data_IF_805494912143
#
_entry.id   IF_805494912143
#
_cell.length_a   1.000
_cell.length_b   1.000
_cell.length_c   1.000
_cell.angle_alpha   90.00
_cell.angle_beta   90.00
_cell.angle_gamma   90.00
#
_symmetry.space_group_name_H-M   'P 1'
#
loop_
_entity.id
_entity.type
_entity.pdbx_description
1 polymer ?
#
# COMPACT_ATOMS: atom_id res chain seq x y z
N UNK A 1 2.34 16.76 10.22
CA UNK A 1 0.72 15.93 10.61
C UNK A 1 0.46 15.36 8.49
N UNK A 2 -0.15 13.68 8.61
CA UNK A 2 -0.62 13.13 7.15
C UNK A 2 -1.76 12.99 7.63
N UNK A 3 -2.90 12.69 6.58
CA UNK A 3 -3.70 12.03 6.55
C UNK A 3 -4.34 11.33 5.54
N UNK A 4 -4.26 10.03 5.88
CA UNK A 4 -4.54 8.45 5.02
C UNK A 4 -6.01 8.69 5.09
N UNK A 5 -6.50 8.72 3.83
CA UNK A 5 -7.84 8.10 3.12
C UNK A 5 -7.56 6.49 2.92
N UNK A 6 -7.79 5.85 3.96
CA UNK A 6 -8.27 4.67 3.55
C UNK A 6 -8.85 4.08 2.36
N UNK A 7 -8.30 3.27 1.41
CA UNK A 7 -9.39 2.50 0.48
C UNK A 7 -9.14 1.29 0.52
N UNK A 8 -10.47 0.51 0.82
CA UNK A 8 -10.35 -1.14 0.81
C UNK A 8 -12.26 -0.79 0.52
N UNK A 9 -12.64 -1.13 -0.71
CA UNK A 9 -13.77 -1.21 -0.93
C UNK A 9 -14.68 -2.16 -0.12
N UNK A 10 -16.21 -2.22 -0.07
CA UNK A 10 -16.71 -2.79 1.00
C UNK A 10 -16.56 -2.83 2.43
N UNK A 11 -15.76 -1.69 2.57
CA UNK A 11 -15.16 -1.50 4.30
C UNK A 11 -15.39 -0.13 4.24
N UNK A 12 -14.80 0.48 3.27
CA UNK A 12 -14.25 2.09 3.97
C UNK A 12 -15.58 3.29 2.64
N UNK A 13 -15.65 4.32 2.73
CA UNK A 13 -15.61 4.90 1.69
C UNK A 13 -15.28 5.47 0.69
N UNK A 14 -14.98 6.29 -0.27
CA UNK A 14 -14.49 6.12 -1.27
C UNK A 14 -13.33 7.50 -1.42
N UNK A 15 -12.29 6.58 -0.78
CA UNK A 15 -11.27 7.68 -0.19
C UNK A 15 -10.96 9.10 -1.39
N UNK A 16 -10.81 9.18 -2.83
CA UNK A 16 -10.83 10.25 -3.35
C UNK A 16 -11.99 11.36 -2.96
N UNK A 17 -13.12 11.11 -2.65
CA UNK A 17 -14.29 12.14 -2.05
C UNK A 17 -14.22 12.23 -1.06
N UNK A 18 -13.41 11.45 0.31
CA UNK A 18 -12.77 11.50 1.81
C UNK A 18 -11.81 12.58 1.49
N UNK A 19 -10.77 12.72 0.57
CA UNK A 19 -9.67 13.41 0.08
C UNK A 19 -10.43 14.74 -0.41
N UNK A 20 -11.31 14.86 -1.23
CA UNK A 20 -11.88 16.13 -1.54
C UNK A 20 -12.47 17.03 -0.53
N UNK A 21 -12.73 16.51 0.67
CA UNK A 21 -13.60 16.76 1.98
C UNK A 21 -12.55 17.96 2.51
N UNK A 22 -11.57 16.88 2.59
CA UNK A 22 -10.45 17.19 3.36
C UNK A 22 -9.59 18.23 3.11
N UNK A 23 -9.21 18.32 2.35
CA UNK A 23 -8.82 19.30 1.21
C UNK A 23 -9.76 20.66 1.32
N UNK A 24 -10.72 20.80 1.53
CA UNK A 24 -11.34 21.90 1.29
C UNK A 24 -11.77 22.67 2.77
N UNK A 25 -11.56 21.47 3.59
CA UNK A 25 -11.64 21.57 5.25
C UNK A 25 -9.97 22.25 5.42
N UNK A 26 -9.39 21.67 5.54
CA UNK A 26 -8.07 21.79 5.78
C UNK A 26 -6.79 22.71 4.69
N UNK A 27 -5.75 23.40 5.48
CA UNK A 27 -4.83 24.15 4.66
C UNK A 27 -3.26 23.46 4.96
N UNK A 28 -3.30 23.04 6.20
CA UNK A 28 -1.93 22.74 6.39
C UNK A 28 -1.30 21.51 6.44
N UNK A 29 -2.37 20.30 6.62
CA UNK A 29 -1.91 18.38 6.83
C UNK A 29 -1.69 18.30 5.52
N UNK A 30 -0.60 17.29 4.98
CA UNK A 30 -0.74 16.42 3.95
C UNK A 30 -1.41 15.21 3.58
N UNK A 31 -2.49 15.31 2.24
CA UNK A 31 -3.92 14.55 2.42
C UNK A 31 -3.09 13.41 1.07
N UNK A 32 -3.30 12.01 1.66
CA UNK A 32 -2.97 11.17 0.11
C UNK A 32 -3.38 10.22 0.61
N UNK A 33 -3.90 8.81 -0.31
CA UNK A 33 -4.82 7.74 0.08
C UNK A 33 -3.54 6.91 0.95
N UNK A 34 -3.96 5.64 1.47
CA UNK A 34 -3.65 5.12 2.42
C UNK A 34 -4.09 3.44 2.03
N UNK A 35 -3.77 2.63 1.50
CA UNK A 35 -3.40 2.90 -0.43
C UNK A 35 -4.33 2.65 -0.72
N UNK A 36 -4.26 3.71 -2.29
CA UNK A 36 -4.89 3.03 -3.57
C UNK A 36 -4.37 1.72 -3.66
N UNK A 37 -5.80 1.39 -4.90
CA UNK A 37 -5.52 0.30 -4.97
C UNK A 37 -5.54 -0.21 -6.67
N UNK A 38 -4.75 -0.02 -7.10
CA UNK A 38 -4.44 -0.52 -8.86
C UNK A 38 -5.27 -1.43 -9.35
N UNK A 39 -5.57 -2.54 -8.85
CA UNK A 39 -6.35 -3.27 -9.18
C UNK A 39 -8.02 -2.81 -9.72
N UNK A 40 -8.08 -1.46 -9.07
CA UNK A 40 -9.89 -0.68 -8.51
C UNK A 40 -9.79 0.10 -10.13
N UNK A 41 -8.91 0.55 -10.31
CA UNK A 41 -9.37 1.66 -11.42
C UNK A 41 -8.19 1.55 -11.92
N UNK A 42 -8.12 2.14 -13.46
CA UNK A 42 -7.42 1.86 -14.28
C UNK A 42 -6.16 2.78 -14.05
N UNK A 43 -4.57 2.66 -14.76
CA UNK A 43 -3.36 3.75 -14.57
C UNK A 43 -4.01 5.56 -14.49
N UNK A 44 -4.61 5.60 -15.62
CA UNK A 44 -4.95 7.16 -15.94
C UNK A 44 -5.87 7.75 -14.96
N UNK A 45 -6.78 7.18 -14.98
CA UNK A 45 -7.72 7.46 -13.66
C UNK A 45 -7.42 7.78 -12.68
N UNK A 46 -6.60 6.85 -11.63
CA UNK A 46 -5.98 6.99 -10.76
C UNK A 46 -4.81 8.65 -10.52
N UNK A 47 -4.09 8.28 -11.84
CA UNK A 47 -3.58 9.53 -11.91
C UNK A 47 -4.70 10.85 -12.10
N UNK A 48 -5.67 10.71 -12.55
CA UNK A 48 -6.37 12.17 -13.26
C UNK A 48 -7.04 12.02 -11.74
N UNK A 49 -7.28 11.34 -10.76
CA UNK A 49 -8.56 11.49 -9.44
C UNK A 49 -7.02 12.10 -8.30
N UNK A 50 -5.88 11.30 -8.84
CA UNK A 50 -4.84 12.09 -7.40
C UNK A 50 -4.53 14.04 -8.22
N UNK A 51 -4.14 14.10 -9.21
CA UNK A 51 -4.15 14.85 -9.72
C UNK A 51 -5.07 16.19 -9.45
N UNK A 52 -6.33 15.76 -9.41
CA UNK A 52 -7.86 16.63 -9.00
C UNK A 52 -7.63 17.12 -7.71
N UNK A 53 -7.14 16.06 -6.61
CA UNK A 53 -6.91 15.96 -5.12
C UNK A 53 -6.33 17.29 -5.49
N UNK A 54 -4.84 17.54 -6.07
CA UNK A 54 -3.52 18.25 -6.03
C UNK A 54 -4.38 19.81 -6.33
N UNK A 55 -5.15 19.88 -7.63
CA UNK A 55 -5.69 21.02 -8.00
C UNK A 55 -6.50 21.24 -6.29
N UNK A 56 -7.05 21.12 -5.53
CA UNK A 56 -7.73 21.07 -4.35
C UNK A 56 -6.62 21.43 -3.23
N UNK A 57 -5.42 20.87 -3.28
CA UNK A 57 -4.72 21.11 -2.33
C UNK A 57 -2.93 20.89 -2.75
N UNK A 58 -2.68 21.94 -3.48
CA UNK A 58 -1.38 22.19 -4.21
C UNK A 58 -0.44 21.72 -3.50
N UNK A 59 0.79 21.18 -3.68
CA UNK A 59 1.85 20.71 -2.56
C UNK A 59 1.76 20.27 -1.41
N UNK A 60 0.20 20.13 -1.29
CA UNK A 60 0.09 18.91 0.20
C UNK A 60 -0.42 17.38 -0.33
N UNK A 61 -0.53 17.28 -1.45
CA UNK A 61 -1.13 16.22 -1.80
C UNK A 61 0.46 14.88 -2.08
N UNK A 62 -0.35 13.71 -1.99
CA UNK A 62 0.44 12.63 -2.15
C UNK A 62 -0.06 10.85 -2.92
N UNK A 63 -0.07 10.59 -3.32
CA UNK A 63 -0.39 8.90 -4.05
C UNK A 63 0.05 7.59 -2.85
N UNK A 64 -0.55 6.94 -1.89
CA UNK A 64 0.20 5.71 -1.81
C UNK A 64 -1.15 4.67 -2.24
N UNK A 65 0.11 4.14 -2.79
CA UNK A 65 -0.50 2.70 -3.99
C UNK A 65 0.01 1.26 -3.66
N UNK A 66 -0.46 0.35 -3.74
CA UNK A 66 -0.22 -1.19 -3.61
C UNK A 66 -1.42 -1.67 -4.72
N UNK A 67 -0.79 -3.03 -4.52
CA UNK A 67 -1.87 -4.26 -5.63
C UNK A 67 -3.10 -4.64 -4.87
N UNK A 68 -3.24 -4.06 -3.98
CA UNK A 68 -4.91 -4.42 -3.34
C UNK A 68 -5.28 -5.86 -2.47
N UNK A 69 -4.36 -6.11 -1.78
CA UNK A 69 -4.62 -7.18 -0.97
C UNK A 69 -5.77 -7.49 -0.37
N UNK A 70 -5.86 -6.78 0.53
CA UNK A 70 -7.51 -6.94 1.24
C UNK A 70 -8.98 -6.40 0.88
N UNK A 71 -8.53 -5.26 -0.01
CA UNK A 71 -9.79 -4.99 -1.19
C UNK A 71 -10.37 -6.12 -2.25
N UNK A 72 -9.29 -7.01 -2.63
CA UNK A 72 -9.19 -7.73 -3.93
C UNK A 72 -9.97 -9.01 -3.26
N UNK A 73 -9.28 -9.56 -2.29
CA UNK A 73 -9.60 -10.72 -1.67
C UNK A 73 -10.99 -10.20 -0.67
N UNK A 74 -11.40 -9.64 -0.60
CA UNK A 74 -13.00 -9.19 0.00
C UNK A 74 -14.44 -9.51 -0.79
N UNK A 75 -13.60 -9.00 -1.92
CA UNK A 75 -14.72 -9.25 -3.62
C UNK A 75 -14.22 -10.45 -4.06
N UNK A 76 -13.68 -11.88 -3.26
CA UNK A 76 -12.98 -12.94 -3.90
C UNK A 76 -12.34 -12.75 -4.84
N UNK A 77 -11.38 -11.64 -5.22
CA UNK A 77 -9.98 -11.88 -6.32
C UNK A 77 -9.24 -11.79 -5.70
N UNK A 78 -7.86 -12.31 -6.86
CA UNK A 78 -6.69 -11.86 -6.67
C UNK A 78 -5.86 -10.49 -6.51
N UNK A 79 -5.40 -9.67 -5.66
CA UNK A 79 -4.05 -8.97 -6.27
C UNK A 79 -3.77 -9.05 -7.52
N UNK A 80 -3.42 -7.80 -8.08
CA UNK A 80 -2.71 -7.51 -9.16
C UNK A 80 -1.55 -7.91 -9.08
N UNK A 81 -0.85 -8.74 -10.16
CA UNK A 81 0.58 -9.23 -10.40
C UNK A 81 1.55 -8.27 -10.49
N UNK A 82 2.20 -8.30 -9.83
CA UNK A 82 3.49 -7.32 -9.49
C UNK A 82 4.20 -6.85 -11.14
N UNK A 83 3.97 -7.47 -12.35
CA UNK A 83 4.45 -7.29 -13.45
C UNK A 83 3.76 -5.98 -13.84
N UNK A 84 2.35 -6.11 -13.86
CA UNK A 84 0.98 -5.58 -13.97
C UNK A 84 0.81 -3.88 -13.04
N UNK A 85 1.48 -4.48 -11.96
CA UNK A 85 1.77 -3.49 -11.14
C UNK A 85 2.69 -2.46 -11.16
N UNK A 86 3.83 -2.83 -12.19
CA UNK A 86 5.07 -2.28 -12.28
C UNK A 86 4.63 -1.25 -13.38
N UNK A 87 4.23 -1.95 -14.51
CA UNK A 87 3.49 -1.12 -15.72
C UNK A 87 2.59 0.09 -15.60
N UNK A 88 1.67 -0.41 -14.14
CA UNK A 88 0.65 0.42 -13.55
C UNK A 88 1.75 1.85 -13.28
N UNK A 89 2.37 1.49 -12.37
CA UNK A 89 3.38 2.85 -11.65
C UNK A 89 4.16 3.62 -12.74
N UNK A 90 4.63 3.05 -14.21
CA UNK A 90 5.16 3.49 -14.46
C UNK A 90 4.14 4.60 -15.35
N UNK A 91 3.37 4.14 -16.07
CA UNK A 91 1.99 5.15 -16.64
C UNK A 91 1.49 5.99 -15.26
N UNK A 92 1.03 5.81 -14.08
CA UNK A 92 0.89 7.16 -13.13
C UNK A 92 1.96 7.48 -12.82
N UNK A 93 3.34 7.41 -12.75
CA UNK A 93 4.11 8.32 -12.79
C UNK A 93 4.48 9.16 -13.86
N UNK A 94 4.41 8.80 -14.97
CA UNK A 94 4.57 9.94 -16.37
C UNK A 94 3.28 10.79 -16.23
N UNK A 95 2.14 10.56 -16.42
CA UNK A 95 0.87 11.43 -15.84
C UNK A 95 0.94 12.06 -14.66
N UNK A 96 1.40 11.91 -13.44
CA UNK A 96 1.21 12.67 -12.34
C UNK A 96 2.58 13.76 -12.88
N UNK A 97 3.21 13.47 -13.62
CA UNK A 97 4.64 14.55 -14.14
C UNK A 97 4.06 15.40 -15.33
N UNK A 98 2.79 15.16 -15.85
CA UNK A 98 2.23 15.67 -16.90
C UNK A 98 2.85 15.13 -18.09
N UNK A 99 3.79 14.43 -18.25
CA UNK A 99 4.26 13.54 -19.33
C UNK A 99 3.22 12.76 -20.11
N UNK A 100 3.37 12.47 -21.40
CA UNK A 100 3.33 11.32 -22.48
C UNK A 100 3.58 10.01 -22.02
N UNK A 101 2.67 9.16 -22.02
CA UNK A 101 3.22 7.69 -22.24
C UNK A 101 2.36 6.64 -22.62
N UNK A 102 3.33 5.52 -23.43
CA UNK A 102 2.62 4.52 -23.74
C UNK A 102 1.51 3.43 -22.74
N UNK A 103 0.19 3.58 -23.16
CA UNK A 103 -0.74 3.01 -22.15
C UNK A 103 -1.27 1.55 -22.82
N UNK A 104 -1.80 0.72 -22.15
CA UNK A 104 -2.34 -0.84 -23.02
C UNK A 104 -3.81 -0.86 -22.51
N UNK A 105 -4.58 -0.83 -23.10
CA UNK A 105 -5.89 -1.13 -22.25
C UNK A 105 -6.78 -2.15 -23.45
N UNK A 106 -7.23 -2.88 -22.82
CA UNK A 106 -7.94 -3.82 -23.72
C UNK A 106 -7.28 -4.68 -25.04
N UNK A 107 -5.98 -4.41 -24.91
CA UNK A 107 -5.25 -4.95 -25.90
C UNK A 107 -5.07 -3.73 -26.82
N UNK A 108 -5.07 -2.91 -26.77
CA UNK A 108 -4.99 -1.47 -27.72
C UNK A 108 -3.88 -0.79 -27.00
N UNK A 109 -3.01 0.01 -27.72
CA UNK A 109 -1.66 0.41 -26.83
C UNK A 109 -1.76 1.88 -28.19
N UNK A 110 -1.51 3.02 -27.22
CA UNK A 110 -1.56 4.02 -27.46
C UNK A 110 -0.50 5.34 -26.96
N UNK A 111 0.21 6.35 -27.16
CA UNK A 111 0.63 7.35 -26.32
C UNK A 111 -1.15 8.04 -25.87
N UNK A 112 -0.69 8.36 -24.44
CA UNK A 112 -1.97 8.71 -23.62
C UNK A 112 -0.96 10.62 -22.86
N UNK A 113 -1.27 11.13 -22.66
CA UNK A 113 -1.58 12.33 -21.87
C UNK A 113 -2.59 13.28 -21.29
N UNK A 114 -2.20 13.80 -20.47
CA UNK A 114 -3.55 14.97 -19.97
C UNK A 114 -3.62 16.14 -20.77
N UNK A 115 -4.79 16.72 -21.24
CA UNK A 115 -5.52 17.37 -22.60
C UNK A 115 -5.38 18.67 -21.32
N UNK A 116 -6.10 18.82 -20.42
CA UNK A 116 -6.41 20.19 -19.73
C UNK A 116 -5.56 20.68 -18.75
N UNK A 117 -4.04 20.37 -18.98
CA UNK A 117 -3.00 20.57 -17.42
C UNK A 117 -3.49 21.80 -16.90
N UNK A 118 -3.28 22.85 -17.69
CA UNK A 118 -3.46 24.26 -17.49
C UNK A 118 -4.83 24.99 -17.09
N UNK A 119 -6.18 24.20 -17.01
CA UNK A 119 -7.19 24.93 -16.76
C UNK A 119 -7.71 24.83 -15.26
N UNK A 120 -7.31 24.11 -14.55
CA UNK A 120 -7.15 24.08 -13.54
C UNK A 120 -8.27 23.11 -12.44
N UNK A 121 -8.73 22.01 -13.57
CA UNK A 121 -9.18 21.26 -13.30
C UNK A 121 -8.73 19.77 -12.47
N UNK A 122 -7.09 20.21 -12.74
CA UNK A 122 -5.99 18.77 -11.93
C UNK A 122 -4.72 19.74 -12.06
N UNK A 123 -3.66 19.36 -11.45
CA UNK A 123 -2.58 20.00 -11.00
C UNK A 123 -1.54 19.06 -10.85
N UNK A 124 -0.58 19.45 -12.04
CA UNK A 124 0.56 18.35 -11.86
C UNK A 124 1.46 19.32 -11.97
N UNK A 125 1.97 20.57 -11.77
CA UNK A 125 2.60 21.70 -12.13
C UNK A 125 3.58 21.34 -10.42
N UNK A 126 2.89 21.08 -9.12
CA UNK A 126 2.99 20.92 -8.29
C UNK A 126 3.63 19.35 -8.23
N UNK A 127 4.33 18.62 -7.77
CA UNK A 127 4.82 17.09 -7.73
C UNK A 127 4.19 16.59 -6.67
N UNK A 128 3.10 15.30 -7.21
CA UNK A 128 2.64 14.26 -6.17
C UNK A 128 3.28 12.88 -6.25
N UNK A 129 4.62 12.94 -4.72
CA UNK A 129 4.75 12.11 -4.57
C UNK A 129 3.73 10.69 -4.19
N UNK A 130 4.64 9.78 -5.37
CA UNK A 130 4.44 8.20 -5.07
C UNK A 130 5.20 7.84 -3.60
N UNK A 131 4.15 7.15 -2.89
CA UNK A 131 4.41 5.58 -1.98
C UNK A 131 4.23 4.66 -1.73
N UNK A 132 5.12 3.39 -2.62
CA UNK A 132 4.26 2.16 -2.53
C UNK A 132 4.22 0.99 -1.72
N UNK A 133 3.33 0.62 -1.41
CA UNK A 133 3.18 -0.26 -0.29
C UNK A 133 3.67 -1.02 -1.09
N UNK A 134 4.58 -1.78 -0.64
CA UNK A 134 5.64 -3.16 -0.76
C UNK A 134 7.00 -3.76 0.35
N UNK A 135 6.69 -5.37 0.06
CA UNK A 135 7.01 -5.81 1.41
C UNK A 135 7.92 -6.83 0.48
N UNK A 136 7.33 -7.26 -0.33
CA UNK A 136 8.49 -8.23 -1.81
C UNK A 136 9.17 -7.98 -2.44
N UNK A 137 10.34 -8.34 -2.79
CA UNK A 137 11.73 -8.37 -3.53
C UNK A 137 11.42 -7.43 -5.29
N UNK A 138 10.49 -8.32 -5.89
CA UNK A 138 9.62 -7.29 -7.01
C UNK A 138 8.74 -6.27 -6.75
N UNK A 139 8.06 -6.13 -5.75
CA UNK A 139 7.42 -4.77 -5.19
C UNK A 139 8.81 -3.53 -4.98
N UNK A 140 9.53 -4.01 -4.39
CA UNK A 140 10.73 -2.91 -4.03
C UNK A 140 11.13 -2.52 -5.30
N UNK A 141 11.86 -3.79 -5.88
CA UNK A 141 12.53 -3.36 -7.31
C UNK A 141 11.02 -2.04 -8.29
N UNK A 142 9.97 -2.29 -8.08
CA UNK A 142 8.90 -1.60 -8.56
C UNK A 142 8.75 0.03 -8.06
N UNK A 143 8.92 -0.53 -6.83
CA UNK A 143 9.11 0.93 -5.88
C UNK A 143 10.65 1.94 -5.86
N UNK A 144 11.61 1.40 -6.60
CA UNK A 144 12.61 2.26 -6.58
C UNK A 144 12.88 2.80 -8.24
N UNK A 145 11.94 1.88 -9.05
CA UNK A 145 11.61 2.24 -10.51
C UNK A 145 11.11 3.25 -10.35
N UNK A 146 9.70 3.50 -10.16
CA UNK A 146 8.53 4.93 -10.26
C UNK A 146 8.26 5.23 -8.79
N UNK A 147 8.56 4.98 -7.44
CA UNK A 147 8.02 5.31 -6.05
C UNK A 147 8.72 6.42 -5.70
N UNK A 148 8.40 7.06 -4.77
CA UNK A 148 9.13 8.40 -4.21
C UNK A 148 9.45 8.22 -2.53
N UNK A 149 8.77 7.20 -2.40
CA UNK A 149 9.02 6.31 -0.94
C UNK A 149 8.30 5.19 -1.18
N UNK A 150 8.93 4.38 0.41
CA UNK A 150 8.11 2.80 0.54
C UNK A 150 6.95 2.86 1.83
N UNK A 151 5.96 2.38 1.55
CA UNK A 151 4.56 1.89 2.99
C UNK A 151 5.36 0.28 3.37
N UNK A 152 5.85 0.02 3.97
CA UNK A 152 5.63 -1.38 4.55
C UNK A 152 4.64 -1.61 5.37
N UNK A 153 4.13 -3.14 5.24
CA UNK A 153 3.83 -3.86 6.69
C UNK A 153 4.60 -4.25 7.48
N UNK A 154 4.34 -3.72 9.28
CA UNK A 154 5.13 -3.95 10.03
C UNK A 154 6.43 -3.49 10.01
N UNK A 155 6.99 -3.03 11.68
CA UNK A 155 8.57 -2.99 11.94
C UNK A 155 9.04 -3.88 11.34
N UNK A 156 10.10 -3.38 10.43
CA UNK A 156 11.31 -4.51 9.86
C UNK A 156 12.52 -4.20 10.72
N UNK A 157 13.23 -5.67 11.19
CA UNK A 157 14.67 -5.36 11.30
C UNK A 157 15.44 -4.33 10.80
N UNK A 158 16.47 -3.84 11.45
CA UNK A 158 17.61 -2.80 10.27
C UNK A 158 18.52 -3.83 9.46
N UNK A 159 18.65 -4.94 9.64
CA UNK A 159 18.90 -5.97 8.20
C UNK A 159 17.91 -5.65 7.40
N UNK A 160 17.04 -6.41 7.89
CA UNK A 160 15.92 -6.42 6.70
C UNK A 160 15.63 -5.39 5.88
N UNK A 161 15.06 -4.20 7.02
CA UNK A 161 15.42 -2.70 5.79
C UNK A 161 16.79 -2.62 4.80
N UNK A 162 17.61 -2.43 5.23
CA UNK A 162 18.48 -2.74 4.54
C UNK A 162 18.38 -3.50 3.36
N UNK A 163 18.49 -4.60 3.44
CA UNK A 163 18.04 -5.59 2.52
C UNK A 163 16.82 -5.24 0.96
N UNK A 164 15.50 -4.57 1.66
CA UNK A 164 14.70 -4.04 1.36
C UNK A 164 15.43 -2.46 0.64
N UNK A 165 16.19 -2.11 1.09
CA UNK A 165 16.99 -0.54 0.54
C UNK A 165 17.60 -0.87 -0.80
N UNK A 166 18.59 -1.99 -0.23
CA UNK A 166 19.18 -2.18 -1.96
C UNK A 166 18.14 -2.73 -2.87
N UNK A 167 16.97 -3.50 -2.45
CA UNK A 167 15.78 -4.09 -3.75
C UNK A 167 15.64 -2.66 -4.31
N UNK A 168 15.32 -1.85 -4.03
CA UNK A 168 14.93 -0.49 -4.25
C UNK A 168 15.86 -0.03 -5.14
N UNK A 169 16.82 0.29 -4.99
CA UNK A 169 18.67 0.81 -5.75
C UNK A 169 18.50 -0.11 -6.68
N UNK A 170 18.21 -0.93 -6.49
CA UNK A 170 18.11 -1.86 -7.91
C UNK A 170 17.07 -1.58 -8.60
N UNK A 171 16.50 -1.42 -8.86
CA UNK A 171 15.05 -1.08 -9.35
C UNK A 171 14.91 0.49 -9.76
N UNK A 172 15.50 1.29 -9.19
CA UNK A 172 15.63 2.86 -9.66
C UNK A 172 16.77 2.35 -10.90
N UNK A 173 17.63 1.52 -10.33
CA UNK A 173 19.05 1.48 -11.69
C UNK A 173 18.70 1.13 -12.91
N UNK A 174 17.56 0.03 -12.97
CA UNK A 174 17.06 -0.58 -14.33
C UNK A 174 16.26 0.56 -15.22
N UNK A 175 15.99 1.82 -14.45
CA UNK A 175 15.05 2.50 -15.36
C UNK A 175 15.93 4.07 -15.26
N UNK A 176 17.52 3.82 -15.10
CA UNK A 176 18.33 5.07 -14.89
C UNK A 176 17.91 6.00 -14.04
N UNK A 177 17.09 5.55 -12.97
CA UNK A 177 16.92 6.70 -11.55
C UNK A 177 17.63 6.53 -10.69
N UNK A 178 18.19 7.87 -10.71
CA UNK A 178 18.99 8.38 -9.29
C UNK A 178 17.49 8.53 -8.34
N UNK A 179 18.04 7.85 -7.00
CA UNK A 179 17.29 8.30 -5.76
C UNK A 179 17.77 9.24 -4.98
N UNK A 180 16.84 9.82 -4.72
CA UNK A 180 17.50 11.11 -3.33
C UNK A 180 18.01 9.87 -2.31
N UNK A 181 19.14 11.09 -1.73
CA UNK A 181 19.93 10.66 -0.60
C UNK A 181 19.17 10.15 0.54
N UNK A 182 17.90 10.88 1.19
CA UNK A 182 17.12 10.38 2.22
C UNK A 182 15.72 9.72 1.21
N UNK A 183 15.58 8.02 1.00
CA UNK A 183 14.14 7.38 0.68
C UNK A 183 13.62 7.41 2.13
N UNK A 184 11.99 7.88 1.52
CA UNK A 184 11.33 8.15 2.99
C UNK A 184 10.77 7.06 2.59
N UNK A 185 10.72 5.85 3.85
CA UNK A 185 10.17 4.27 4.25
C UNK A 185 9.49 4.81 5.76
N UNK A 186 7.52 4.43 5.20
CA UNK A 186 6.57 4.12 6.90
C UNK A 186 6.65 3.20 6.76
N UNK A 187 6.22 2.45 8.19
CA UNK A 187 5.99 1.30 8.57
C UNK A 187 4.44 1.33 8.76
N UNK A 188 3.47 0.87 8.56
CA UNK A 188 2.18 0.51 9.41
C UNK A 188 2.19 0.19 10.88
N UNK A 189 1.81 0.71 11.93
CA UNK A 189 1.70 0.22 12.87
C UNK A 189 0.64 0.62 13.94
N UNK A 190 0.47 -0.35 14.53
CA UNK A 190 -0.93 -0.37 15.71
C UNK A 190 -0.28 -0.33 16.72
N UNK A 191 -0.56 0.44 17.97
CA UNK A 191 -0.41 0.66 19.16
C UNK A 191 -1.42 1.37 20.28
N UNK A 192 -1.19 0.86 21.23
CA UNK A 192 -2.12 0.67 22.28
C UNK A 192 -0.92 1.70 23.59
N UNK A 193 -1.31 3.00 23.38
CA UNK A 193 -0.77 4.01 24.62
C UNK A 193 -0.94 3.09 26.40
N UNK A 194 -0.81 2.74 27.19
CA UNK A 194 -0.93 1.92 28.46
C UNK A 194 -1.32 3.33 29.19
N UNK A 195 -2.15 2.90 30.35
CA UNK A 195 -2.86 3.90 31.43
C UNK A 195 -1.56 3.43 32.11
N UNK A 196 -1.26 4.97 33.32
CA UNK A 196 -0.64 4.57 34.48
C UNK A 196 -0.90 3.47 35.10
N UNK A 197 -0.22 2.50 35.68
CA UNK A 197 -0.41 1.24 36.27
C UNK A 197 -0.30 0.10 35.10
N UNK A 198 -1.76 0.42 33.93
CA UNK A 198 -2.11 -0.79 33.17
C UNK A 198 -0.88 -1.47 32.64
N UNK A 199 -1.18 -3.42 32.18
CA UNK A 199 -0.51 -3.97 31.81
C UNK A 199 -0.59 -3.78 30.51
N UNK A 200 0.00 -4.76 29.36
CA UNK A 200 -0.39 -5.03 28.24
C UNK A 200 -1.71 -6.82 27.65
N UNK A 201 -1.84 -6.91 28.63
CA UNK A 201 -2.65 -7.71 28.75
C UNK A 201 -3.81 -7.42 29.29
N UNK A 202 -4.20 -6.21 29.66
CA UNK A 202 -5.61 -6.07 30.27
C UNK A 202 -6.53 -5.89 29.36
N UNK A 203 -8.18 -6.39 30.18
CA UNK A 203 -9.18 -6.17 28.74
C UNK A 203 -9.07 -4.75 27.73
N UNK A 204 -8.48 -4.05 28.00
CA UNK A 204 -8.72 -3.02 27.33
C UNK A 204 -8.06 -2.73 25.90
N UNK A 205 -6.25 -3.59 26.71
CA UNK A 205 -5.45 -3.68 25.55
C UNK A 205 -6.02 -4.40 24.92
N UNK A 206 -6.59 -5.76 25.17
CA UNK A 206 -6.84 -6.82 24.19
C UNK A 206 -8.62 -6.46 23.77
N UNK A 207 -8.72 -5.43 23.67
CA UNK A 207 -10.21 -5.24 23.24
C UNK A 207 -9.79 -4.34 21.80
N UNK A 208 -8.56 -3.57 22.20
CA UNK A 208 -7.75 -2.50 21.26
C UNK A 208 -6.70 -2.78 20.15
N UNK A 209 -6.07 -3.68 20.35
CA UNK A 209 -5.07 -4.09 19.42
C UNK A 209 -5.01 -5.83 19.45
N UNK A 210 -5.80 -6.47 19.74
CA UNK A 210 -6.19 -7.88 19.92
C UNK A 210 -6.17 -8.46 18.43
N UNK A 211 -7.34 -7.60 17.92
CA UNK A 211 -7.55 -7.77 16.37
C UNK A 211 -6.03 -7.72 15.46
N UNK A 212 -5.82 -6.56 15.68
CA UNK A 212 -4.72 -6.86 14.64
C UNK A 212 -3.25 -7.48 15.13
N UNK A 213 -3.09 -7.75 16.34
CA UNK A 213 -2.05 -9.06 16.92
C UNK A 213 -2.26 -10.43 15.95
N UNK A 214 -3.62 -11.01 16.04
CA UNK A 214 -4.25 -11.73 15.41
C UNK A 214 -3.78 -11.87 13.91
N UNK A 215 -4.73 -10.73 13.31
CA UNK A 215 -3.99 -10.14 11.71
C UNK A 215 -2.70 -10.86 11.54
N UNK A 216 -2.10 -9.97 12.26
CA UNK A 216 -0.20 -10.38 12.44
C UNK A 216 0.18 -11.81 12.14
N UNK A 217 -0.76 -12.63 13.13
CA UNK A 217 0.08 -14.11 13.36
C UNK A 217 -0.68 -14.47 11.52
N UNK A 218 -2.27 -13.98 11.40
CA UNK A 218 -2.62 -14.76 10.61
C UNK A 218 -1.86 -14.56 9.09
N UNK A 219 -1.24 -13.19 8.88
CA UNK A 219 0.00 -12.70 8.03
C UNK A 219 1.00 -13.71 7.91
N UNK A 220 1.38 -14.33 8.85
CA UNK A 220 2.72 -14.73 8.93
C UNK A 220 2.22 -16.38 8.98
N UNK A 221 1.43 -16.48 9.23
CA UNK A 221 0.25 -17.97 8.70
C UNK A 221 0.32 -18.23 6.61
N UNK A 222 -0.27 -17.02 5.74
CA UNK A 222 -0.21 -16.87 5.27
C UNK A 222 0.99 -17.18 4.19
N UNK A 223 1.75 -16.23 5.27
CA UNK A 223 3.38 -16.32 4.12
C UNK A 223 4.34 -17.97 4.34
N UNK A 224 3.66 -18.06 5.57
CA UNK A 224 4.41 -19.53 5.94
C UNK A 224 4.21 -20.58 4.65
N UNK A 225 2.26 -20.92 4.66
CA UNK A 225 1.48 -21.56 3.82
C UNK A 225 2.15 -21.30 2.25
N UNK A 226 2.72 -20.54 1.87
CA UNK A 226 2.94 -20.00 0.50
C UNK A 226 4.83 -20.78 0.50
N UNK A 227 5.62 -20.36 1.90
CA UNK A 227 7.12 -20.64 1.34
C UNK A 227 7.70 -21.65 2.46
N UNK A 228 6.89 -22.28 3.16
CA UNK A 228 7.09 -23.38 4.49
C UNK A 228 8.23 -22.71 5.01
N UNK A 229 8.21 -21.82 5.24
CA UNK A 229 9.53 -20.93 5.96
C UNK A 229 8.81 -20.12 7.67
N UNK A 230 9.32 -20.38 8.48
CA UNK A 230 8.78 -19.69 9.54
C UNK A 230 10.12 -18.34 10.08
N UNK A 231 11.16 -18.11 9.01
CA UNK A 231 11.99 -17.15 9.79
C UNK A 231 11.86 -16.25 9.39
N UNK A 232 10.51 -15.45 9.44
CA UNK A 232 9.69 -14.27 8.80
C UNK A 232 8.95 -14.19 10.24
N UNK A 233 8.27 -15.08 10.90
CA UNK A 233 7.64 -14.62 12.17
C UNK A 233 8.58 -14.05 13.44
N UNK A 234 7.88 -13.19 14.05
CA UNK A 234 8.83 -12.53 15.37
C UNK A 234 8.98 -13.81 15.78
N UNK A 235 10.45 -13.53 16.62
CA UNK A 235 11.04 -14.78 17.52
C UNK A 235 9.83 -15.02 18.70
N UNK A 236 8.93 -13.67 19.81
CA UNK A 236 8.75 -13.60 20.57
C UNK A 236 7.40 -14.40 20.03
N UNK A 237 6.82 -14.84 18.76
CA UNK A 237 5.61 -15.92 18.59
C UNK A 237 5.86 -17.10 18.19
N UNK A 238 7.25 -17.50 17.87
CA UNK A 238 7.72 -18.40 17.36
C UNK A 238 7.20 -19.56 18.68
N UNK A 239 7.29 -19.27 19.60
CA UNK A 239 6.41 -20.47 20.64
C UNK A 239 5.17 -20.45 20.76
N UNK A 240 4.46 -19.33 20.23
CA UNK A 240 2.69 -19.85 19.83
C UNK A 240 2.87 -20.14 18.58
N UNK A 241 3.44 -20.82 17.66
CA UNK A 241 3.37 -21.33 16.26
C UNK A 241 2.23 -22.33 16.19
N UNK A 242 2.72 -23.71 17.18
CA UNK A 242 1.92 -24.99 16.94
C UNK A 242 0.43 -24.71 17.21
N UNK A 243 0.25 -23.65 18.48
CA UNK A 243 -0.98 -23.88 19.00
C UNK A 243 -1.73 -22.60 18.03
N UNK A 244 -1.86 -21.89 17.44
CA UNK A 244 -1.54 -21.05 15.96
C UNK A 244 -2.27 -22.51 14.38
N UNK A 245 -1.31 -23.00 14.87
CA UNK A 245 -1.58 -23.75 13.68
C UNK A 245 -2.79 -25.11 13.55
N UNK A 246 -2.25 -25.16 14.95
CA UNK A 246 -4.33 -25.96 15.89
C UNK A 246 -5.21 -25.44 15.63
N UNK A 247 -4.68 -24.17 16.16
CA UNK A 247 -5.64 -22.78 16.03
C UNK A 247 -6.58 -23.32 14.56
N UNK A 248 -5.57 -23.07 14.16
CA UNK A 248 -6.52 -22.44 12.37
C UNK A 248 -6.41 -23.48 11.84
N UNK A 249 -6.49 -24.89 11.67
CA UNK A 249 -6.73 -25.92 11.71
C UNK A 249 -8.29 -26.15 11.82
N UNK A 250 -8.47 -26.38 12.79
CA UNK A 250 -9.79 -26.03 13.46
C UNK A 250 -10.64 -25.29 13.03
N UNK A 251 -10.59 -24.40 12.33
CA UNK A 251 -11.54 -23.24 10.86
C UNK A 251 -11.95 -23.29 10.20
N UNK A 252 -10.63 -24.18 8.93
CA UNK A 252 -10.25 -24.80 8.08
C UNK A 252 -11.90 -25.60 7.35
N UNK A 253 -12.42 -26.18 8.34
CA UNK A 253 -13.48 -26.46 7.98
C UNK A 253 -14.96 -26.05 8.16
N UNK A 254 -14.96 -24.77 8.43
CA UNK A 254 -15.94 -23.62 9.10
C UNK A 254 -16.26 -22.55 7.78
N UNK A 255 -15.27 -22.43 6.72
CA UNK A 255 -15.58 -21.60 5.58
C UNK A 255 -15.89 -22.11 4.49
N UNK A 256 -16.67 -21.87 3.60
CA UNK A 256 -18.10 -22.39 2.85
C UNK A 256 -16.54 -22.56 1.61
N UNK A 257 -16.76 -24.31 0.60
CA UNK A 257 -16.05 -23.84 -0.13
C UNK A 257 -15.61 -23.67 -1.31
N UNK A 258 -14.38 -22.92 -1.15
CA UNK A 258 -13.97 -21.72 -2.00
C UNK A 258 -13.16 -20.45 -1.13
N UNK A 259 -13.63 -20.50 -0.06
CA UNK A 259 -12.22 -19.76 0.60
C UNK A 259 -10.91 -20.05 0.86
N UNK A 260 -10.83 -21.80 0.73
CA UNK A 260 -9.54 -21.99 0.77
C UNK A 260 -8.56 -21.56 -0.35
N UNK A 261 -8.53 -20.92 -1.35
CA UNK A 261 -8.04 -20.39 -2.48
C UNK A 261 -7.05 -19.08 -2.06
N UNK A 262 -7.93 -18.20 -0.83
CA UNK A 262 -7.25 -16.69 -0.40
C UNK A 262 -6.64 -16.80 1.11
N UNK A 263 -6.16 -17.84 1.68
CA UNK A 263 -5.34 -17.99 2.57
C UNK A 263 -4.68 -18.74 2.63
#
# INVERSE_FOLDING_TARGET
MIAFGPQTQMIYSDTYAILALAASNTSRIRLGTGVAIASTRLAPVTAHSIATINALAPGRTFLAIGTGHTAMRVMGMNPMKIGEFREYLRVVRALVAGEEVEFTHQGEKREIKFLHQKEGFINVEQPVPIYVAADGPKALMATGAYGDGRICSYNQTKALLMQSLKKIELGASEVNRILPSVFHTSALTYACVLKPGENMVSDRVIDEIGAMALAALHYWGELYQYNGDTSSIAKSCQNLWDEYLAFTEKWKHRLPKGFNKYT
#
